data_IF_764658417862
#
_entry.id   IF_764658417862
#
_cell.length_a   1.000
_cell.length_b   1.000
_cell.length_c   1.000
_cell.angle_alpha   90.00
_cell.angle_beta   90.00
_cell.angle_gamma   90.00
#
_symmetry.space_group_name_H-M   'P 1'
#
loop_
_entity.id
_entity.type
_entity.pdbx_description
1 polymer ?
#
# COMPACT_ATOMS: atom_id res chain seq x y z
N UNK A 1 -24.94 -10.15 5.75
CA UNK A 1 -25.10 -8.44 5.36
C UNK A 1 -25.34 -8.89 4.37
N UNK A 2 -26.58 -8.48 3.99
CA UNK A 2 -27.25 -8.12 2.29
C UNK A 2 -27.47 -6.73 2.71
N UNK A 3 -26.95 -6.11 1.28
CA UNK A 3 -26.76 -4.66 1.31
C UNK A 3 -28.56 -4.50 1.09
N UNK A 4 -29.56 -4.10 1.60
CA UNK A 4 -30.43 -3.56 1.13
C UNK A 4 -30.43 -2.46 0.37
N UNK A 5 -30.70 -2.94 -1.05
CA UNK A 5 -31.21 -1.15 -2.17
C UNK A 5 -32.08 -0.26 -1.28
N UNK A 6 -32.07 0.69 -1.21
CA UNK A 6 -33.10 1.41 -1.50
C UNK A 6 -33.86 1.24 -2.38
N UNK A 7 -34.87 0.54 -1.35
CA UNK A 7 -36.57 1.13 -2.57
C UNK A 7 -37.26 1.51 -3.81
N UNK A 8 -36.65 2.75 -3.84
CA UNK A 8 -36.15 3.47 -5.17
C UNK A 8 -35.09 3.52 -5.67
N UNK A 9 -34.95 3.63 -6.96
CA UNK A 9 -33.30 3.68 -6.89
C UNK A 9 -33.27 5.35 -7.35
N UNK A 10 -32.26 5.83 -6.89
CA UNK A 10 -31.54 7.32 -6.93
C UNK A 10 -30.09 7.19 -7.04
N UNK A 11 -30.32 7.86 -7.79
CA UNK A 11 -28.86 8.36 -8.54
C UNK A 11 -27.71 9.13 -7.42
N UNK A 12 -28.46 9.21 -6.43
CA UNK A 12 -27.71 9.84 -5.28
C UNK A 12 -26.13 8.97 -4.70
N UNK A 13 -25.58 9.11 -4.65
CA UNK A 13 -24.44 9.16 -4.30
C UNK A 13 -24.43 8.95 -2.09
N UNK A 14 -24.57 7.98 -1.62
CA UNK A 14 -24.74 7.14 -0.46
C UNK A 14 -23.51 7.23 0.43
N UNK A 15 -22.74 7.86 1.25
CA UNK A 15 -21.99 7.52 1.87
C UNK A 15 -22.42 6.75 3.07
N UNK A 16 -21.83 5.83 3.76
CA UNK A 16 -22.47 5.10 5.47
C UNK A 16 -21.01 5.70 5.90
N UNK A 17 -21.19 5.78 7.14
CA UNK A 17 -20.36 6.24 8.19
C UNK A 17 -19.86 4.60 8.96
N UNK A 18 -18.40 4.70 9.43
CA UNK A 18 -18.02 3.32 9.75
C UNK A 18 -18.36 3.22 11.26
N UNK A 19 -18.98 2.16 11.08
CA UNK A 19 -19.32 1.36 12.37
C UNK A 19 -17.84 0.97 13.51
N UNK A 20 -17.41 2.19 14.54
CA UNK A 20 -16.25 1.97 14.76
C UNK A 20 -15.18 2.51 13.89
N UNK A 21 -13.59 1.72 14.46
CA UNK A 21 -12.28 2.43 13.97
C UNK A 21 -12.46 1.62 12.72
N UNK A 22 -11.89 2.50 11.40
CA UNK A 22 -11.39 1.27 10.22
C UNK A 22 -10.19 2.47 9.83
N UNK A 23 -9.03 1.70 9.59
CA UNK A 23 -7.89 1.99 8.64
C UNK A 23 -7.81 2.01 7.62
N UNK A 24 -7.27 2.74 7.01
CA UNK A 24 -6.95 2.81 5.55
C UNK A 24 -5.06 2.43 5.42
N UNK A 25 -5.20 1.53 4.24
CA UNK A 25 -3.63 0.60 4.53
C UNK A 25 -3.49 1.25 3.36
N UNK A 26 -2.12 1.60 2.89
CA UNK A 26 -1.93 1.95 1.63
C UNK A 26 -0.20 1.33 1.50
N UNK A 27 -0.26 0.63 0.99
CA UNK A 27 1.34 0.30 0.70
C UNK A 27 2.01 0.86 -0.32
N UNK A 28 3.24 1.18 -0.56
CA UNK A 28 4.36 1.32 -1.51
C UNK A 28 4.63 0.24 -2.50
N UNK A 29 4.82 0.09 -3.54
CA UNK A 29 4.27 -0.80 -4.32
C UNK A 29 5.86 -0.38 -5.51
N UNK A 30 6.54 0.44 -5.05
CA UNK A 30 7.94 0.76 -5.76
C UNK A 30 9.07 -0.28 -5.49
N UNK A 31 9.56 -0.49 -6.22
CA UNK A 31 10.85 -1.57 -5.74
C UNK A 31 12.00 -0.59 -5.77
N UNK A 32 12.11 -0.61 -4.45
CA UNK A 32 13.70 0.34 -3.97
C UNK A 32 14.42 -1.23 -3.21
N UNK A 33 15.31 -1.55 -3.86
CA UNK A 33 16.61 -2.29 -3.47
C UNK A 33 18.07 -2.14 -3.52
N UNK A 34 18.61 -2.19 -2.66
CA UNK A 34 20.07 -1.64 -1.92
C UNK A 34 20.95 -2.78 -1.99
N UNK A 35 22.44 -2.73 -2.46
CA UNK A 35 23.55 -3.20 -2.06
C UNK A 35 24.50 -2.41 -1.30
N UNK A 36 24.58 -3.19 -0.40
CA UNK A 36 25.68 -2.42 0.72
C UNK A 36 27.19 -2.56 0.08
N UNK A 37 27.59 -3.31 -0.45
CA UNK A 37 28.72 -3.81 -1.09
C UNK A 37 29.81 -3.07 -1.10
N UNK A 38 29.15 -1.87 -1.66
CA UNK A 38 30.52 -0.32 -1.76
C UNK A 38 30.44 0.62 -0.69
N UNK A 39 29.55 0.44 0.01
CA UNK A 39 29.55 1.02 1.34
C UNK A 39 30.07 0.03 2.65
N UNK A 40 30.26 -1.47 2.57
CA UNK A 40 31.25 -2.27 3.33
C UNK A 40 30.05 -1.73 5.15
N UNK A 41 29.29 -2.15 4.62
CA UNK A 41 28.61 -1.78 6.39
C UNK A 41 28.14 -0.76 7.03
N UNK A 42 28.66 0.21 6.26
CA UNK A 42 28.62 1.80 6.88
C UNK A 42 27.38 2.11 6.80
N UNK A 43 26.33 3.28 7.74
CA UNK A 43 25.35 4.07 8.07
C UNK A 43 24.80 4.20 6.43
N UNK A 44 23.96 3.75 5.82
CA UNK A 44 23.24 4.61 5.02
C UNK A 44 22.38 5.51 5.24
N UNK A 45 22.81 6.69 4.53
CA UNK A 45 22.35 7.89 4.70
C UNK A 45 21.51 8.52 3.84
N UNK A 46 20.78 9.98 3.43
CA UNK A 46 20.12 10.49 2.17
C UNK A 46 19.30 9.43 1.36
N UNK A 47 19.22 7.86 1.79
CA UNK A 47 18.61 7.46 0.53
C UNK A 47 16.90 7.28 0.77
N UNK A 48 16.29 8.29 -0.09
CA UNK A 48 14.90 8.18 -0.47
C UNK A 48 13.71 7.04 0.10
N UNK A 49 13.41 6.88 0.67
CA UNK A 49 12.42 5.50 1.10
C UNK A 49 11.24 5.31 1.27
N UNK A 50 10.57 6.59 0.90
CA UNK A 50 8.79 7.22 0.39
C UNK A 50 8.80 7.80 0.71
N UNK A 51 7.72 7.96 -0.22
CA UNK A 51 7.40 9.79 -0.62
C UNK A 51 5.68 9.77 -0.24
N UNK A 52 5.26 10.60 0.96
CA UNK A 52 4.20 10.52 1.66
C UNK A 52 3.20 11.95 0.62
N UNK A 53 2.15 11.51 0.48
CA UNK A 53 1.18 12.51 -0.11
C UNK A 53 0.94 13.57 1.13
N UNK A 54 0.21 14.74 0.33
CA UNK A 54 0.30 15.96 1.52
C UNK A 54 -1.53 15.69 1.24
N UNK A 55 -2.29 14.91 1.75
CA UNK A 55 -3.46 14.98 1.14
C UNK A 55 -4.31 14.76 2.60
N UNK A 56 -3.81 15.41 4.15
CA UNK A 56 -4.27 15.95 5.13
C UNK A 56 -3.51 16.53 5.57
N UNK A 57 -3.89 16.95 7.27
CA UNK A 57 -3.26 17.95 7.74
C UNK A 57 -2.63 17.13 8.87
N UNK A 58 -3.50 16.13 9.03
CA UNK A 58 -3.45 15.53 10.48
C UNK A 58 -1.84 14.80 10.36
N UNK A 59 -1.15 14.40 11.75
CA UNK A 59 -0.04 13.60 11.48
C UNK A 59 -0.34 12.40 10.92
N UNK A 60 1.05 11.60 9.53
CA UNK A 60 0.46 10.87 8.96
C UNK A 60 1.89 9.39 9.85
N UNK A 61 0.76 8.37 9.91
CA UNK A 61 1.66 7.45 10.44
C UNK A 61 1.92 6.20 8.92
N UNK A 62 3.39 6.23 9.46
CA UNK A 62 4.50 5.29 8.29
C UNK A 62 5.11 4.49 9.12
N UNK A 63 4.74 2.80 8.20
CA UNK A 63 5.38 1.86 8.87
C UNK A 63 6.44 1.91 7.68
N UNK A 64 7.70 1.67 8.47
CA UNK A 64 8.77 1.50 7.34
C UNK A 64 9.62 0.24 7.48
N UNK A 65 9.17 -1.12 6.58
CA UNK A 65 9.75 -2.40 6.40
C UNK A 65 11.23 -2.50 5.70
N UNK A 66 12.39 -2.49 6.56
CA UNK A 66 13.70 -2.91 6.11
C UNK A 66 13.53 -4.28 5.38
N UNK A 67 13.85 -4.60 4.63
CA UNK A 67 14.11 -6.17 4.02
C UNK A 67 15.08 -6.95 3.68
N UNK A 68 15.57 -7.68 4.47
CA UNK A 68 17.23 -8.22 4.23
C UNK A 68 16.76 -9.73 3.38
N UNK A 69 17.49 -9.30 1.87
CA UNK A 69 17.05 -10.56 0.82
C UNK A 69 18.30 -11.22 0.67
N UNK A 70 18.11 -12.42 -0.12
CA UNK A 70 19.23 -12.93 -0.28
C UNK A 70 19.85 -12.54 -1.83
N UNK A 71 21.25 -12.97 -2.21
CA UNK A 71 21.84 -12.23 -3.54
C UNK A 71 21.03 -12.36 -4.86
N UNK A 72 20.54 -13.85 -4.85
CA UNK A 72 19.60 -13.93 -6.15
C UNK A 72 18.03 -13.47 -6.13
N UNK A 73 17.95 -12.89 -5.31
CA UNK A 73 16.58 -12.26 -4.86
C UNK A 73 16.98 -10.39 -5.28
N UNK A 74 17.86 -10.08 -4.72
CA UNK A 74 18.35 -8.54 -5.35
C UNK A 74 18.71 -8.68 -6.55
N UNK A 75 19.27 -9.65 -7.37
CA UNK A 75 19.49 -9.71 -8.99
C UNK A 75 18.10 -9.66 -9.49
N UNK A 76 17.25 -10.28 -9.23
CA UNK A 76 15.81 -10.60 -9.88
C UNK A 76 15.62 -9.34 -9.90
N UNK A 77 15.06 -8.55 -7.98
CA UNK A 77 14.80 -7.42 -8.96
C UNK A 77 15.63 -6.17 -9.43
N UNK A 78 16.91 -6.27 -9.12
CA UNK A 78 17.41 -5.46 -10.09
C UNK A 78 17.01 -5.06 -11.47
N UNK A 79 16.89 -6.42 -11.73
CA UNK A 79 16.53 -6.55 -13.45
C UNK A 79 15.58 -6.03 -13.68
N UNK A 80 14.31 -6.34 -12.84
CA UNK A 80 13.36 -6.31 -13.17
C UNK A 80 12.70 -4.32 -12.76
N UNK A 81 13.93 -4.15 -11.93
CA UNK A 81 13.77 -2.35 -11.76
C UNK A 81 14.55 -1.95 -13.45
N UNK A 82 15.67 -2.46 -13.70
CA UNK A 82 16.10 -1.80 -14.77
C UNK A 82 15.11 -2.00 -16.37
N UNK A 83 14.41 -3.02 -16.04
CA UNK A 83 13.48 -3.04 -17.58
C UNK A 83 12.27 -2.36 -16.98
N UNK A 84 11.28 -1.92 -16.12
CA UNK A 84 10.14 -1.44 -15.84
C UNK A 84 11.55 0.17 -16.48
N UNK A 85 12.02 0.48 -16.16
CA UNK A 85 12.69 1.99 -16.07
C UNK A 85 12.96 2.15 -17.79
N UNK A 86 13.30 1.16 -18.84
CA UNK A 86 14.19 0.88 -19.87
C UNK A 86 12.77 0.62 -21.14
N UNK A 87 11.47 -0.35 -20.91
CA UNK A 87 10.54 -0.46 -21.36
C UNK A 87 8.89 0.10 -20.78
N UNK A 88 8.34 0.73 -22.08
CA UNK A 88 7.03 0.97 -20.92
C UNK A 88 5.64 0.11 -21.05
N UNK A 89 6.46 -1.45 -21.49
CA UNK A 89 5.45 -2.86 -21.52
C UNK A 89 6.43 -3.76 -20.28
N UNK A 90 5.52 -4.54 -19.43
CA UNK A 90 6.04 -5.62 -18.75
C UNK A 90 6.21 -7.06 -19.47
N UNK A 91 5.61 -6.48 -21.09
CA UNK A 91 5.83 -8.01 -22.20
C UNK A 91 7.46 -7.83 -23.08
N UNK A 92 8.23 -6.99 -22.70
CA UNK A 92 9.14 -6.86 -23.59
C UNK A 92 10.36 -7.41 -22.42
N UNK A 93 9.88 -7.59 -21.32
CA UNK A 93 11.53 -7.90 -20.39
C UNK A 93 12.21 -8.73 -20.78
N UNK A 94 13.56 -8.95 -21.00
CA UNK A 94 14.68 -9.83 -20.92
C UNK A 94 14.26 -11.23 -20.68
N UNK A 95 14.47 -12.06 -21.33
CA UNK A 95 14.46 -13.68 -21.06
C UNK A 95 15.21 -13.86 -19.64
N UNK A 96 15.97 -13.56 -19.54
CA UNK A 96 16.87 -13.76 -17.76
C UNK A 96 16.36 -13.24 -16.63
N UNK A 97 15.56 -12.34 -17.24
CA UNK A 97 14.37 -11.00 -16.07
C UNK A 97 13.58 -12.37 -15.87
N UNK A 98 13.09 -12.64 -17.03
CA UNK A 98 11.52 -13.70 -16.97
C UNK A 98 11.66 -14.87 -15.99
N UNK A 99 12.73 -15.57 -15.76
CA UNK A 99 12.44 -16.62 -15.49
C UNK A 99 12.84 -16.67 -14.21
N UNK A 100 11.88 -17.81 -13.44
CA UNK A 100 12.58 -17.72 -12.10
C UNK A 100 13.84 -18.52 -11.52
N UNK A 101 14.65 -18.05 -10.53
CA UNK A 101 16.22 -18.09 -10.75
C UNK A 101 16.16 -19.53 -9.61
N UNK A 102 15.28 -19.64 -8.94
CA UNK A 102 14.34 -20.81 -7.99
C UNK A 102 13.35 -21.30 -7.68
N UNK A 103 12.41 -21.28 -8.69
CA UNK A 103 11.23 -22.15 -8.93
C UNK A 103 11.60 -22.75 -10.39
N UNK A 104 10.87 -24.17 -10.24
CA UNK A 104 10.76 -25.16 -11.20
C UNK A 104 9.53 -25.85 -11.34
N UNK A 105 9.04 -25.59 -12.83
CA UNK A 105 7.47 -26.33 -12.45
C UNK A 105 8.12 -28.35 -12.50
N UNK A 106 7.06 -28.72 -11.79
CA UNK A 106 7.43 -30.59 -11.73
C UNK A 106 6.88 -31.89 -12.89
N UNK A 107 5.83 -30.43 -13.37
CA UNK A 107 4.60 -31.44 -14.30
C UNK A 107 5.44 -31.40 -16.04
N UNK A 108 5.66 -30.22 -16.41
CA UNK A 108 6.35 -29.89 -17.87
C UNK A 108 7.77 -28.98 -17.70
N UNK A 109 8.96 -29.58 -17.91
CA UNK A 109 10.64 -28.87 -18.30
C UNK A 109 10.11 -27.82 -18.89
N UNK A 110 9.22 -27.71 -19.85
CA UNK A 110 9.02 -26.85 -20.92
C UNK A 110 8.71 -25.56 -20.27
N UNK A 111 7.82 -25.63 -19.51
CA UNK A 111 6.76 -24.65 -18.34
C UNK A 111 8.14 -23.67 -18.08
N UNK A 112 7.96 -22.09 -18.29
CA UNK A 112 8.50 -21.12 -17.84
C UNK A 112 7.85 -20.53 -16.74
N UNK A 113 8.20 -20.47 -15.29
CA UNK A 113 7.69 -19.72 -14.20
C UNK A 113 8.43 -18.62 -14.23
N UNK A 114 7.76 -17.34 -14.03
CA UNK A 114 8.01 -16.23 -13.64
C UNK A 114 8.32 -15.69 -12.12
N UNK A 115 8.79 -15.21 -11.96
CA UNK A 115 9.16 -14.84 -10.32
C UNK A 115 10.06 -15.38 -9.48
N UNK A 116 10.02 -15.13 -7.79
CA UNK A 116 11.12 -15.53 -7.55
C UNK A 116 10.61 -16.06 -6.31
N UNK A 117 10.62 -17.19 -4.99
CA UNK A 117 10.48 -17.75 -3.90
C UNK A 117 11.86 -16.79 -3.29
N UNK A 118 11.37 -15.87 -2.48
CA UNK A 118 11.91 -15.03 -2.04
C UNK A 118 11.27 -15.06 -0.22
N UNK A 119 13.10 -15.20 0.64
CA UNK A 119 12.50 -15.50 1.87
C UNK A 119 13.47 -14.49 2.83
N UNK A 120 13.11 -13.56 3.88
CA UNK A 120 13.77 -12.30 4.18
C UNK A 120 13.33 -12.01 5.68
N UNK A 121 14.56 -11.61 6.32
CA UNK A 121 14.44 -11.07 7.87
C UNK A 121 13.98 -9.29 7.35
N UNK A 122 12.86 -8.91 8.39
CA UNK A 122 12.12 -8.01 8.47
C UNK A 122 12.83 -7.35 9.71
N UNK A 123 13.07 -5.77 9.25
CA UNK A 123 12.79 -5.09 10.49
C UNK A 123 12.08 -3.80 10.20
N UNK A 124 11.34 -3.48 11.38
CA UNK A 124 9.97 -2.35 11.72
C UNK A 124 10.74 -1.02 11.57
N UNK A 125 10.17 -0.18 11.55
CA UNK A 125 10.53 1.27 12.46
C UNK A 125 8.98 2.18 11.68
N UNK A 126 8.24 2.34 13.30
CA UNK A 126 7.26 3.53 12.91
C UNK A 126 7.87 5.00 13.14
N UNK A 127 7.51 5.48 12.27
CA UNK A 127 7.47 7.21 12.25
C UNK A 127 6.29 7.85 11.87
N UNK A 128 5.76 8.87 12.89
CA UNK A 128 4.90 10.08 12.88
C UNK A 128 5.39 11.07 12.41
N UNK A 129 4.87 11.65 11.06
CA UNK A 129 5.03 12.33 10.25
C UNK A 129 4.39 13.96 10.70
N UNK A 130 4.63 14.50 10.86
CA UNK A 130 4.08 15.59 11.27
C UNK A 130 3.71 17.14 9.98
N UNK A 131 2.67 16.46 8.77
CA UNK A 131 2.93 17.38 7.91
C UNK A 131 2.73 18.47 7.91
N UNK A 132 2.79 19.56 8.94
CA UNK A 132 2.47 20.71 9.04
C UNK A 132 4.38 21.30 8.83
N UNK A 133 4.75 20.26 9.45
CA UNK A 133 6.20 21.33 9.87
C UNK A 133 7.36 21.62 8.97
N UNK A 134 7.22 21.48 7.28
CA UNK A 134 7.78 21.81 6.55
C UNK A 134 6.66 21.61 4.96
N UNK A 135 5.70 22.46 5.18
CA UNK A 135 5.02 22.77 3.71
C UNK A 135 4.96 24.12 3.42
N UNK A 136 5.29 24.77 2.62
CA UNK A 136 4.97 25.79 1.86
C UNK A 136 3.74 26.67 2.04
N UNK A 137 3.53 28.07 2.74
CA UNK A 137 2.79 28.73 3.26
C UNK A 137 1.51 28.72 2.06
N UNK A 138 1.76 28.36 0.64
CA UNK A 138 1.07 28.31 0.28
C UNK A 138 0.41 27.04 -0.69
N UNK A 139 1.47 26.14 -0.15
CA UNK A 139 0.28 24.79 -0.41
C UNK A 139 -0.30 24.39 0.34
N UNK A 140 -1.66 23.40 -0.12
CA UNK A 140 -2.98 23.46 0.29
C UNK A 140 -2.84 21.53 0.65
N UNK A 141 -3.46 21.30 1.51
CA UNK A 141 -3.56 19.30 1.23
C UNK A 141 -4.34 19.23 0.46
N UNK A 142 -4.26 18.15 -0.77
CA UNK A 142 -5.14 17.27 -1.93
C UNK A 142 -5.95 16.55 -1.29
N UNK A 143 -6.93 17.67 -0.39
CA UNK A 143 -8.28 16.89 0.32
C UNK A 143 -9.05 16.18 -0.75
N UNK A 144 -9.06 14.81 -1.25
CA UNK A 144 -10.10 13.96 -1.58
C UNK A 144 -11.37 14.16 -0.86
N UNK A 145 -12.39 14.73 -0.91
CA UNK A 145 -13.81 15.32 -0.66
C UNK A 145 -14.44 13.82 -1.89
N UNK A 146 -14.93 13.41 -0.94
CA UNK A 146 -16.38 12.14 -0.96
C UNK A 146 -17.43 12.93 -1.34
N UNK A 147 -17.93 12.58 -2.92
CA UNK A 147 -18.79 12.95 -3.34
C UNK A 147 -20.28 12.28 -3.13
N UNK A 148 -21.54 12.98 -2.78
CA UNK A 148 -22.60 12.73 -2.46
C UNK A 148 -22.95 12.87 -0.87
N UNK A 149 -23.94 12.82 -0.27
CA UNK A 149 -24.39 12.91 0.91
C UNK A 149 -24.22 11.88 2.16
N UNK A 150 -23.72 11.58 3.36
CA UNK A 150 -23.42 11.26 4.25
C UNK A 150 -24.86 10.87 4.62
N UNK A 151 -25.68 9.54 4.52
CA UNK A 151 -26.91 8.36 4.71
C UNK A 151 -26.77 8.75 6.58
N UNK A 152 -28.45 9.48 6.55
CA UNK A 152 -28.04 9.34 8.34
C UNK A 152 -29.91 8.05 7.90
N UNK A 153 -29.97 8.01 9.43
CA UNK A 153 -31.31 7.01 9.81
C UNK A 153 -32.40 8.50 9.64
N UNK A 154 -33.59 8.09 9.37
CA UNK A 154 -34.71 9.09 9.43
C UNK A 154 -35.58 9.10 10.42
N UNK A 155 -35.61 9.90 11.49
CA UNK A 155 -36.13 9.72 12.38
C UNK A 155 -37.62 8.76 12.66
N UNK A 156 -37.34 8.13 13.78
CA UNK A 156 -38.25 6.87 13.83
C UNK A 156 -38.29 5.96 12.68
N UNK A 157 -37.47 5.55 12.30
CA UNK A 157 -36.86 4.19 11.35
C UNK A 157 -36.89 3.27 12.20
N UNK A 158 -37.44 1.94 12.11
CA UNK A 158 -36.95 0.90 12.55
C UNK A 158 -36.27 -0.15 11.08
N UNK A 159 -35.05 -0.70 12.36
CA UNK A 159 -33.92 -1.12 11.60
C UNK A 159 -33.34 -1.07 10.24
N UNK A 160 -33.25 0.22 10.50
CA UNK A 160 -32.17 1.41 9.35
C UNK A 160 -31.00 1.14 9.99
N UNK A 161 -29.78 1.01 8.79
CA UNK A 161 -28.38 1.07 9.08
C UNK A 161 -27.67 1.98 8.34
N UNK A 162 -27.67 3.26 9.42
CA UNK A 162 -26.44 4.17 8.69
C UNK A 162 -25.26 4.22 8.88
N UNK A 163 -24.25 3.02 9.54
CA UNK A 163 -23.23 2.58 9.77
C UNK A 163 -22.83 1.34 9.16
N UNK A 164 -21.51 1.11 8.07
CA UNK A 164 -21.45 -0.14 7.91
C UNK A 164 -20.55 -0.78 8.46
N UNK A 165 -20.01 -1.92 9.39
CA UNK A 165 -19.15 -2.32 10.08
C UNK A 165 -18.11 -2.32 9.10
N UNK A 166 -16.70 -2.31 9.51
CA UNK A 166 -15.39 -2.20 8.80
C UNK A 166 -14.94 -3.77 8.38
N UNK A 167 -14.57 -3.97 6.93
CA UNK A 167 -14.62 -5.52 6.40
C UNK A 167 -13.24 -5.35 6.31
N UNK A 168 -12.50 -6.24 6.92
CA UNK A 168 -11.05 -6.77 6.96
C UNK A 168 -10.45 -6.78 5.45
N UNK A 169 -9.80 -6.14 4.43
CA UNK A 169 -9.68 -6.30 3.42
C UNK A 169 -7.48 -5.85 3.37
N UNK A 170 -7.05 -6.11 1.90
CA UNK A 170 -5.79 -5.84 1.86
C UNK A 170 -5.36 -4.01 2.28
N UNK A 171 -6.55 -3.50 2.16
CA UNK A 171 -6.40 -2.01 2.09
C UNK A 171 -7.23 -1.34 3.66
N UNK A 172 -8.00 -1.74 4.13
CA UNK A 172 -8.90 -1.63 5.31
C UNK A 172 -8.32 -2.76 6.85
N UNK A 173 -8.46 -2.51 7.65
CA UNK A 173 -8.23 -3.04 8.98
C UNK A 173 -8.69 -2.39 9.58
N UNK A 174 -9.50 -3.29 10.94
CA UNK A 174 -10.01 -3.29 12.77
C UNK A 174 -9.27 -2.32 13.55
N UNK A 175 -7.66 -3.58 12.87
CA UNK A 175 -6.58 -3.49 14.00
C UNK A 175 -6.21 -2.41 13.97
N UNK A 176 -6.08 -1.79 15.24
CA UNK A 176 -5.29 -0.41 15.55
C UNK A 176 -4.02 -0.43 15.47
N UNK A 177 -2.76 0.21 14.47
CA UNK A 177 -1.74 -0.22 14.07
C UNK A 177 -1.39 0.13 15.17
N UNK A 178 0.19 -0.75 15.61
CA UNK A 178 1.08 -0.81 16.14
C UNK A 178 1.23 0.47 16.29
N UNK A 179 1.37 1.00 17.73
CA UNK A 179 2.28 1.86 18.16
C UNK A 179 1.56 3.74 18.00
N UNK A 180 -0.02 2.93 17.56
CA UNK A 180 -0.67 4.53 17.30
C UNK A 180 -1.27 4.55 18.52
N UNK A 181 -0.85 6.08 19.12
CA UNK A 181 -1.18 7.02 20.31
C UNK A 181 -1.13 7.85 19.67
N UNK A 182 -2.19 8.41 20.03
CA UNK A 182 -2.86 9.88 19.47
C UNK A 182 -3.07 10.27 21.21
#
# INVERSE_FOLDING_TARGET
>A
NVCVAPRVPTEDILNYMCDGNCWDITNNADLNVFSDVLTNGQRISGRQVARVPFDGYSPYYLRLEQRSITKNAFNFYQSLIAQVQSSGSLFDVPAETRFSMNIKPITDPKERVLGIFNVFSVRKKIYFIDRLKSVPKEEFALITYLNGEIYTCPPGSVNCQDRVPCVESAYRTKITPEGWNL
#
